data_IF_103402434989
#
_entry.id   IF_103402434989
#
_cell.length_a   1.000
_cell.length_b   1.000
_cell.length_c   1.000
_cell.angle_alpha   90.00
_cell.angle_beta   90.00
_cell.angle_gamma   90.00
#
_symmetry.space_group_name_H-M   'P 1'
#
loop_
_entity.id
_entity.type
_entity.pdbx_description
1 polymer ?
#
# COMPACT_ATOMS: atom_id res chain seq x y z
N UNK A 1 -7.64 16.73 1.07
CA UNK A 1 -8.89 15.83 1.09
C UNK A 1 -9.07 15.63 2.69
N UNK A 2 -10.11 14.73 2.90
CA UNK A 2 -10.00 13.64 4.71
C UNK A 2 -9.76 13.14 4.52
N UNK A 3 -8.91 11.83 4.86
CA UNK A 3 -8.37 10.24 4.98
C UNK A 3 -8.46 10.09 6.33
N UNK A 4 -9.10 8.81 6.25
CA UNK A 4 -9.27 8.18 7.63
C UNK A 4 -7.86 7.58 7.78
N UNK A 5 -7.01 7.24 9.45
CA UNK A 5 -6.18 7.32 9.38
C UNK A 5 -5.97 6.27 10.83
N UNK A 6 -4.53 5.42 11.35
CA UNK A 6 -4.66 4.79 12.59
C UNK A 6 -4.08 6.08 13.10
N UNK A 7 -4.92 6.22 14.66
CA UNK A 7 -4.11 7.46 15.27
C UNK A 7 -3.09 6.70 16.12
N UNK A 8 -3.07 5.58 16.76
CA UNK A 8 -2.00 4.93 17.20
C UNK A 8 -0.50 4.59 16.94
N UNK A 9 -0.78 4.97 15.43
CA UNK A 9 0.75 4.57 14.20
C UNK A 9 0.81 5.86 14.33
N UNK A 10 0.28 7.15 14.08
CA UNK A 10 0.20 8.17 13.80
C UNK A 10 1.17 9.31 14.84
N UNK A 11 2.35 9.78 14.95
CA UNK A 11 3.41 9.90 15.18
C UNK A 11 2.95 11.93 15.06
N UNK A 12 3.01 12.69 16.31
CA UNK A 12 2.96 13.91 16.25
C UNK A 12 3.30 15.05 15.24
N UNK A 13 4.88 14.48 14.94
CA UNK A 13 5.41 15.24 13.98
C UNK A 13 5.04 15.25 12.56
N UNK A 14 4.10 13.90 12.43
CA UNK A 14 3.49 14.31 11.01
C UNK A 14 2.13 14.45 10.95
N UNK A 15 2.09 15.52 12.14
CA UNK A 15 0.47 16.33 11.87
C UNK A 15 1.17 17.39 12.12
N UNK A 16 2.07 18.36 11.72
CA UNK A 16 2.24 19.49 11.01
C UNK A 16 1.54 20.16 10.41
N UNK A 17 1.09 21.10 10.44
CA UNK A 17 0.30 22.24 9.25
C UNK A 17 -1.40 20.83 8.92
N UNK A 18 -1.68 20.28 9.95
CA UNK A 18 -2.68 19.25 9.43
C UNK A 18 -4.36 19.76 10.63
N UNK A 19 -5.44 18.96 9.86
CA UNK A 19 -6.79 19.42 10.60
C UNK A 19 -6.78 17.88 11.06
N UNK A 20 -6.96 17.52 12.24
CA UNK A 20 -7.09 16.09 12.72
C UNK A 20 -8.48 16.54 13.74
N UNK A 21 -9.42 15.49 13.06
CA UNK A 21 -10.95 15.02 13.25
C UNK A 21 -11.70 13.72 14.06
N UNK A 22 -11.89 13.53 14.80
CA UNK A 22 -12.37 12.47 16.05
C UNK A 22 -13.82 11.95 15.69
N UNK A 23 -14.00 11.32 16.50
CA UNK A 23 -15.43 10.97 16.73
C UNK A 23 -16.21 12.20 17.56
N UNK A 24 -15.61 13.05 18.67
CA UNK A 24 -16.10 13.97 19.44
C UNK A 24 -16.74 15.05 18.33
N UNK A 25 -16.05 15.04 17.17
CA UNK A 25 -16.36 16.17 16.09
C UNK A 25 -17.66 16.12 15.55
N UNK A 26 -18.50 15.23 15.71
CA UNK A 26 -19.60 14.92 15.08
C UNK A 26 -20.44 14.98 16.10
N UNK A 27 -20.50 15.78 17.51
CA UNK A 27 -21.49 15.84 18.06
C UNK A 27 -22.28 17.14 17.80
N UNK A 28 -23.52 16.72 17.57
CA UNK A 28 -24.43 17.31 17.11
C UNK A 28 -24.75 18.57 17.81
N UNK A 29 -26.19 19.52 17.95
CA UNK A 29 -26.35 20.05 18.63
C UNK A 29 -27.24 19.16 20.39
N UNK A 30 -27.27 19.66 21.64
CA UNK A 30 -28.11 18.99 22.83
C UNK A 30 -28.94 17.73 21.95
N UNK A 31 -28.63 16.58 22.59
CA UNK A 31 -29.78 15.65 21.96
C UNK A 31 -29.93 15.34 20.43
N UNK A 32 -28.97 15.76 19.82
CA UNK A 32 -28.85 15.17 18.59
C UNK A 32 -27.93 14.20 18.03
N UNK A 33 -27.62 13.48 17.32
CA UNK A 33 -26.76 12.66 16.74
C UNK A 33 -26.30 12.92 15.58
N UNK A 34 -24.86 12.82 15.40
CA UNK A 34 -24.80 12.91 13.69
C UNK A 34 -25.25 11.96 12.91
N UNK A 35 -26.06 12.03 11.74
CA UNK A 35 -26.49 10.88 10.60
C UNK A 35 -26.05 9.51 10.89
N UNK A 36 -24.79 10.01 10.80
CA UNK A 36 -23.38 8.39 10.65
C UNK A 36 -24.18 7.74 12.47
N UNK A 37 -23.69 8.47 13.56
CA UNK A 37 -24.09 7.73 14.64
C UNK A 37 -25.41 7.50 15.05
N UNK A 38 -26.20 7.73 14.27
CA UNK A 38 -27.68 7.73 14.57
C UNK A 38 -28.29 6.49 14.04
N UNK A 39 -27.45 6.29 12.64
CA UNK A 39 -27.92 4.88 11.49
C UNK A 39 -27.11 3.71 12.55
N UNK A 40 -26.13 3.90 13.26
CA UNK A 40 -25.36 3.22 13.89
C UNK A 40 -26.10 2.14 15.25
N UNK A 41 -26.94 3.45 15.38
CA UNK A 41 -28.15 3.37 16.45
C UNK A 41 -29.19 2.74 16.24
N UNK A 42 -29.77 3.04 15.00
CA UNK A 42 -31.09 2.71 15.10
C UNK A 42 -31.43 0.88 14.05
N UNK A 43 -29.81 0.81 13.47
CA UNK A 43 -29.54 -0.28 12.78
C UNK A 43 -28.92 -1.44 13.28
N UNK A 44 -28.72 -1.19 14.91
CA UNK A 44 -27.98 -1.74 15.90
C UNK A 44 -26.57 -2.65 15.61
N UNK A 45 -25.56 -1.26 14.85
CA UNK A 45 -24.50 -1.54 14.66
C UNK A 45 -24.09 -1.64 16.04
N UNK A 46 -23.92 -1.26 17.13
CA UNK A 46 -23.32 -1.47 18.34
C UNK A 46 -23.60 -1.98 18.93
N UNK A 47 -22.95 -2.95 19.91
CA UNK A 47 -23.16 -3.56 20.78
C UNK A 47 -22.62 -3.37 22.21
N UNK A 48 -21.07 -3.70 22.35
CA UNK A 48 -19.58 -3.63 23.25
C UNK A 48 -19.70 -2.21 23.06
N UNK A 49 -19.68 -1.44 22.24
CA UNK A 49 -19.31 -0.35 21.92
C UNK A 49 -17.90 -0.22 21.53
N UNK A 50 -16.99 -0.95 21.90
CA UNK A 50 -15.49 -0.61 21.90
C UNK A 50 -15.09 -0.11 21.25
N UNK A 51 -15.05 -0.63 19.44
CA UNK A 51 -14.93 -0.57 18.24
C UNK A 51 -15.69 0.53 17.65
N UNK A 52 -16.69 0.88 18.07
CA UNK A 52 -17.85 2.16 17.41
C UNK A 52 -17.52 3.60 17.25
N UNK A 53 -16.65 3.53 18.09
CA UNK A 53 -15.90 5.14 17.41
C UNK A 53 -15.06 5.27 16.13
N UNK A 54 -14.39 4.16 15.82
CA UNK A 54 -13.26 3.67 14.81
C UNK A 54 -14.74 3.22 13.56
N UNK A 55 -16.03 2.36 13.81
CA UNK A 55 -16.67 2.22 12.39
C UNK A 55 -17.05 3.57 12.08
N UNK A 56 -17.49 4.40 13.16
CA UNK A 56 -18.14 5.39 12.56
C UNK A 56 -16.99 6.46 12.22
N UNK A 57 -15.66 6.49 12.46
CA UNK A 57 -15.20 7.38 11.54
C UNK A 57 -14.49 6.73 10.22
N UNK A 58 -14.43 5.50 9.87
CA UNK A 58 -14.66 5.09 8.50
C UNK A 58 -15.40 4.95 7.91
N UNK A 59 -16.55 5.12 8.19
CA UNK A 59 -18.45 5.04 7.27
C UNK A 59 -18.40 6.49 7.30
N UNK A 60 -17.53 7.74 8.18
CA UNK A 60 -17.95 8.82 7.80
C UNK A 60 -16.90 9.52 7.08
N UNK A 61 -15.68 8.93 6.86
CA UNK A 61 -14.78 9.35 5.73
C UNK A 61 -15.11 9.14 4.36
N UNK A 62 -16.12 7.83 4.16
CA UNK A 62 -16.45 7.17 3.73
C UNK A 62 -18.11 7.43 2.71
N UNK A 63 -18.69 8.41 3.96
CA UNK A 63 -19.65 8.95 3.79
C UNK A 63 -19.63 10.62 2.92
N UNK A 64 -18.63 11.41 3.16
CA UNK A 64 -18.09 12.52 2.86
C UNK A 64 -17.81 12.52 1.72
N UNK A 65 -16.51 11.29 1.13
CA UNK A 65 -16.70 11.09 -0.33
C UNK A 65 -17.63 10.56 -1.31
N UNK A 66 -18.88 9.57 -0.85
CA UNK A 66 -19.60 8.64 -1.62
C UNK A 66 -20.72 8.68 -0.69
N UNK A 67 -21.68 9.69 -0.51
CA UNK A 67 -23.06 9.77 0.16
C UNK A 67 -23.58 8.38 -0.17
N UNK A 68 -23.79 7.96 -1.67
CA UNK A 68 -24.55 6.69 -1.86
C UNK A 68 -23.53 5.59 -2.47
N UNK A 69 -22.98 5.32 -0.89
CA UNK A 69 -22.06 3.73 -1.63
C UNK A 69 -22.48 2.65 -1.97
N UNK A 70 -21.87 1.75 -2.95
CA UNK A 70 -21.89 0.64 -3.48
C UNK A 70 -21.50 -0.30 -2.25
N UNK A 71 -21.88 -1.78 -1.82
CA UNK A 71 -21.09 -2.57 -0.84
C UNK A 71 -19.88 -2.44 -0.91
N UNK A 72 -19.46 -2.66 -2.09
CA UNK A 72 -17.81 -2.48 -2.26
C UNK A 72 -16.84 -1.73 -1.64
N UNK A 73 -17.83 -0.34 -1.92
CA UNK A 73 -17.03 0.78 -1.28
C UNK A 73 -17.29 0.75 0.54
N UNK A 74 -18.46 0.01 1.06
CA UNK A 74 -18.70 0.18 2.17
C UNK A 74 -17.43 -0.54 2.82
N UNK A 75 -17.46 -2.09 2.07
CA UNK A 75 -16.70 -3.23 2.28
C UNK A 75 -15.35 -2.90 2.71
N UNK A 76 -14.60 -1.82 1.37
CA UNK A 76 -13.37 -1.24 1.35
C UNK A 76 -12.47 -0.14 3.06
N UNK A 77 -13.71 0.80 2.99
CA UNK A 77 -13.66 1.76 4.16
C UNK A 77 -13.68 0.51 5.11
N UNK A 78 -14.22 -0.26 4.99
CA UNK A 78 -13.92 -1.08 6.90
C UNK A 78 -13.34 -1.88 6.67
N UNK A 79 -12.21 -2.32 6.11
CA UNK A 79 -11.48 -3.29 5.43
C UNK A 79 -10.73 -3.30 7.09
N UNK A 80 -10.15 -1.92 7.77
CA UNK A 80 -9.33 -1.61 8.66
C UNK A 80 -10.45 -1.55 10.30
N UNK A 81 -11.28 -2.18 10.32
CA UNK A 81 -12.28 -2.33 11.44
C UNK A 81 -12.84 -3.44 11.69
N UNK A 82 -12.26 -3.98 12.76
CA UNK A 82 -12.54 -5.40 13.50
C UNK A 82 -13.59 -5.08 14.58
N UNK A 83 -15.23 -6.16 14.36
CA UNK A 83 -16.07 -5.88 15.23
C UNK A 83 -15.72 -7.56 15.97
N UNK A 84 -16.09 -7.98 16.95
CA UNK A 84 -16.36 -8.95 17.54
C UNK A 84 -17.97 -9.51 17.91
N UNK A 85 -18.38 -8.72 18.20
CA UNK A 85 -19.62 -8.34 18.60
C UNK A 85 -21.17 -8.85 17.78
N UNK A 86 -21.08 -7.42 16.80
CA UNK A 86 -22.10 -7.49 15.33
C UNK A 86 -22.12 -8.36 14.68
N UNK A 87 -21.18 -9.60 13.85
CA UNK A 87 -21.12 -10.31 12.72
C UNK A 87 -21.36 -8.97 11.67
N UNK A 88 -21.15 -7.68 11.65
CA UNK A 88 -21.01 -6.49 10.52
C UNK A 88 -22.05 -6.33 9.64
N UNK A 89 -23.14 -7.39 9.30
CA UNK A 89 -24.18 -6.82 8.38
C UNK A 89 -25.32 -5.90 9.01
N UNK A 90 -25.15 -5.60 10.43
CA UNK A 90 -25.90 -4.67 10.78
C UNK A 90 -25.13 -3.39 10.54
N UNK A 91 -23.56 -3.30 10.60
CA UNK A 91 -23.29 -1.86 10.30
C UNK A 91 -23.09 -1.83 8.69
N UNK A 92 -23.17 -2.88 8.01
CA UNK A 92 -23.40 -2.94 6.50
C UNK A 92 -24.78 -2.34 6.07
N UNK A 93 -25.98 -2.50 7.19
CA UNK A 93 -26.80 -1.41 6.50
C UNK A 93 -27.55 -0.28 7.83
N UNK A 94 -26.58 0.20 8.38
CA UNK A 94 -26.55 1.38 8.68
C UNK A 94 -25.71 2.31 7.92
N UNK A 95 -25.04 2.00 7.17
CA UNK A 95 -23.68 2.79 6.20
C UNK A 95 -24.75 3.23 4.87
N UNK A 96 -25.56 2.11 4.51
CA UNK A 96 -26.65 2.81 3.60
C UNK A 96 -27.93 3.56 3.86
N UNK A 97 -27.78 3.33 4.82
CA UNK A 97 -28.82 4.16 6.01
C UNK A 97 -28.65 5.64 6.29
N UNK A 98 -26.95 6.49 5.83
CA UNK A 98 -26.48 7.36 6.77
C UNK A 98 -26.81 8.55 6.04
N UNK A 99 -27.53 8.33 4.69
CA UNK A 99 -28.22 9.75 4.03
C UNK A 99 -29.62 9.98 3.83
N UNK A 100 -29.86 9.11 4.66
CA UNK A 100 -31.50 8.94 5.43
C UNK A 100 -31.51 9.96 6.18
N UNK A 101 -30.45 9.89 7.06
CA UNK A 101 -30.27 11.19 7.99
C UNK A 101 -30.27 12.42 7.93
N UNK A 102 -29.26 12.79 6.72
CA UNK A 102 -28.51 13.73 6.47
C UNK A 102 -28.15 13.99 5.39
N UNK A 103 -27.50 15.41 5.11
CA UNK A 103 -26.80 15.51 3.53
C UNK A 103 -25.47 16.18 4.13
N UNK A 104 -24.49 14.76 3.43
CA UNK A 104 -23.16 15.04 3.88
C UNK A 104 -22.54 16.96 2.95
N UNK A 105 -23.28 17.30 2.31
CA UNK A 105 -23.11 19.23 2.11
C UNK A 105 -23.16 19.73 2.63
N UNK A 106 -23.94 19.32 3.66
CA UNK A 106 -24.77 20.22 5.10
C UNK A 106 -23.46 19.85 5.88
N UNK A 107 -22.84 19.13 6.29
CA UNK A 107 -21.83 18.28 7.10
C UNK A 107 -21.11 19.59 7.53
N UNK A 108 -20.63 19.80 8.97
CA UNK A 108 -19.74 21.42 9.41
C UNK A 108 -18.54 21.01 8.89
N UNK A 109 -17.94 19.82 8.53
CA UNK A 109 -16.30 20.14 7.45
C UNK A 109 -16.45 19.65 6.52
N UNK A 110 -17.86 20.23 5.82
CA UNK A 110 -17.66 20.94 4.09
C UNK A 110 -17.97 22.18 4.56
N UNK A 111 -18.18 22.08 5.57
CA UNK A 111 -18.89 24.05 5.26
C UNK A 111 -17.68 24.98 6.07
N UNK A 112 -16.87 23.81 7.09
CA UNK A 112 -15.82 25.13 7.24
C UNK A 112 -14.62 24.98 6.87
N UNK A 113 -14.18 23.90 5.39
CA UNK A 113 -13.64 23.48 4.78
C UNK A 113 -12.59 25.00 4.13
N UNK A 114 -13.11 25.43 3.47
CA UNK A 114 -12.43 26.89 2.95
C UNK A 114 -11.64 27.73 4.48
N UNK A 115 -12.58 27.65 5.31
CA UNK A 115 -11.42 28.53 6.45
C UNK A 115 -10.71 27.53 7.15
N UNK A 116 -10.60 26.27 7.07
CA UNK A 116 -9.92 25.64 7.47
C UNK A 116 -8.26 25.41 6.60
N UNK A 117 -8.27 25.29 5.40
CA UNK A 117 -7.73 25.32 4.54
C UNK A 117 -6.95 26.43 4.39
N UNK A 118 -7.78 27.40 4.88
CA UNK A 118 -7.11 29.37 4.52
C UNK A 118 -5.97 29.09 5.65
N UNK A 119 -6.26 28.56 6.83
CA UNK A 119 -5.68 28.36 8.25
C UNK A 119 -4.45 27.59 7.87
N UNK A 120 -4.58 26.61 7.50
CA UNK A 120 -3.10 25.69 7.22
C UNK A 120 -2.39 26.60 6.17
N UNK A 121 -3.07 26.46 4.97
CA UNK A 121 -2.17 27.22 4.36
C UNK A 121 -1.39 28.57 4.67
N UNK A 122 -2.13 29.66 5.73
CA UNK A 122 -1.00 30.43 6.34
C UNK A 122 -0.42 30.13 6.99
N UNK A 123 -0.27 28.25 7.81
CA UNK A 123 0.80 27.74 8.63
C UNK A 123 1.89 27.29 7.90
N UNK A 124 1.92 27.04 6.63
CA UNK A 124 2.79 26.63 5.77
C UNK A 124 3.55 28.50 5.44
N UNK A 125 4.80 27.83 6.33
CA UNK A 125 5.84 29.46 6.19
C UNK A 125 7.23 28.96 5.35
N UNK A 126 6.99 27.44 4.79
CA UNK A 126 8.60 27.05 4.16
C UNK A 126 9.28 27.32 5.35
N UNK A 127 9.23 27.22 6.84
CA UNK A 127 9.81 27.06 7.57
C UNK A 127 10.54 25.60 7.92
N UNK A 128 11.69 24.97 8.15
CA UNK A 128 11.80 23.61 9.11
C UNK A 128 11.41 23.99 10.54
N UNK A 129 10.89 22.51 10.61
CA UNK A 129 10.19 23.03 12.09
C UNK A 129 11.02 21.85 13.39
N UNK A 130 11.96 21.93 13.91
CA UNK A 130 13.04 21.51 14.59
C UNK A 130 12.01 21.39 16.54
N UNK A 131 12.28 20.06 16.86
CA UNK A 131 11.83 20.39 18.31
C UNK A 131 12.47 19.29 19.34
N UNK A 132 13.27 19.30 20.52
CA UNK A 132 13.99 19.10 21.22
C UNK A 132 15.76 19.47 20.79
N UNK A 133 16.53 18.58 21.35
CA UNK A 133 18.01 18.64 21.12
C UNK A 133 18.98 17.33 20.81
N UNK A 134 19.34 17.07 20.46
CA UNK A 134 20.87 16.36 20.11
C UNK A 134 20.09 15.27 19.59
N UNK A 135 20.48 13.77 20.44
CA UNK A 135 19.88 12.68 19.78
C UNK A 135 18.15 12.30 20.28
N UNK A 136 17.44 13.27 20.74
CA UNK A 136 16.27 13.65 21.03
C UNK A 136 15.20 14.18 20.04
N UNK A 137 16.08 14.64 18.67
CA UNK A 137 15.49 15.40 18.27
C UNK A 137 14.12 14.84 16.96
N UNK A 138 13.48 15.98 17.10
CA UNK A 138 12.50 15.56 15.58
C UNK A 138 12.67 17.09 15.17
N UNK A 139 12.46 16.62 13.66
CA UNK A 139 12.59 17.33 12.23
C UNK A 139 11.37 16.82 11.53
N UNK A 140 10.85 18.27 11.05
CA UNK A 140 10.02 18.02 9.75
C UNK A 140 10.19 19.28 9.22
N UNK A 141 11.29 18.53 8.00
CA UNK A 141 12.30 19.43 6.88
C UNK A 141 11.44 20.35 5.83
N UNK A 142 11.65 21.67 5.67
CA UNK A 142 10.96 22.56 5.04
C UNK A 142 10.86 21.67 3.56
N UNK A 143 11.75 21.42 2.93
CA UNK A 143 11.28 20.46 1.25
C UNK A 143 12.49 19.58 1.62
N UNK A 144 12.60 18.98 -0.47
CA UNK A 144 13.40 17.83 0.19
C UNK A 144 14.60 17.71 -0.23
N UNK A 145 15.31 19.63 -0.26
CA UNK A 145 16.57 19.66 -0.69
C UNK A 145 16.76 20.16 1.21
N UNK A 146 16.19 20.59 2.12
CA UNK A 146 16.20 20.57 3.79
C UNK A 146 16.09 19.33 3.86
N UNK A 147 15.69 18.48 3.62
CA UNK A 147 15.83 17.16 3.90
C UNK A 147 16.83 16.52 3.75
N UNK A 148 17.15 16.11 2.45
CA UNK A 148 18.27 16.41 1.95
C UNK A 148 20.12 16.29 2.60
N UNK A 149 19.77 17.75 3.16
CA UNK A 149 20.92 18.37 3.93
C UNK A 149 20.99 17.87 5.55
N UNK A 150 19.46 17.74 5.98
CA UNK A 150 19.42 17.17 7.01
C UNK A 150 20.20 15.73 7.49
N UNK A 151 19.68 15.06 6.62
CA UNK A 151 19.77 13.67 6.50
C UNK A 151 21.56 13.24 6.00
N UNK A 152 22.17 14.00 5.31
CA UNK A 152 23.48 14.07 4.98
C UNK A 152 24.51 14.35 6.37
N UNK A 153 24.02 15.18 7.03
CA UNK A 153 24.50 15.64 8.63
C UNK A 153 24.40 14.79 9.24
N UNK A 154 22.90 13.97 9.77
CA UNK A 154 22.52 12.69 10.49
C UNK A 154 22.07 11.95 9.44
N UNK A 155 23.07 10.91 8.98
CA UNK A 155 22.77 9.56 8.45
C UNK A 155 21.81 8.65 9.34
N UNK A 156 22.22 8.47 10.54
CA UNK A 156 21.36 7.53 11.34
C UNK A 156 19.89 7.59 11.92
N UNK A 157 19.53 8.92 11.26
CA UNK A 157 18.25 9.44 11.57
C UNK A 157 17.27 8.54 11.34
N UNK A 158 16.42 8.48 11.93
CA UNK A 158 14.77 7.64 11.51
C UNK A 158 13.87 8.53 10.53
N UNK A 159 14.19 8.29 9.44
CA UNK A 159 13.09 8.43 8.30
C UNK A 159 11.47 7.88 8.19
N UNK A 160 10.48 8.84 8.73
CA UNK A 160 9.08 8.53 8.79
C UNK A 160 8.52 9.51 7.83
N UNK A 161 7.98 8.48 7.03
CA UNK A 161 6.86 8.74 5.87
C UNK A 161 5.27 8.82 6.85
N UNK A 162 4.51 7.19 6.08
CA UNK A 162 3.18 6.88 6.76
C UNK A 162 3.36 6.65 7.60
N UNK A 163 4.45 6.12 8.61
CA UNK A 163 4.26 5.59 9.89
C UNK A 163 3.96 4.04 10.19
N UNK A 164 3.55 3.18 9.13
CA UNK A 164 3.12 2.22 9.25
C UNK A 164 3.77 0.78 9.26
N UNK A 165 5.12 1.26 9.39
CA UNK A 165 6.11 0.16 9.68
C UNK A 165 6.52 0.69 11.09
N UNK A 166 7.59 1.79 10.68
CA UNK A 166 7.81 2.28 11.93
C UNK A 166 7.52 2.81 12.99
N UNK A 167 5.73 3.10 13.25
CA UNK A 167 4.60 2.95 14.50
C UNK A 167 5.10 1.67 15.27
N UNK A 168 4.99 0.54 14.46
CA UNK A 168 5.37 -0.59 14.77
C UNK A 168 6.34 -0.76 15.88
N UNK A 169 7.62 -0.29 15.15
CA UNK A 169 8.92 -0.18 16.22
C UNK A 169 8.92 -0.12 17.65
N UNK A 170 7.71 1.19 17.29
CA UNK A 170 7.34 2.20 18.61
C UNK A 170 6.44 1.35 19.85
N UNK A 171 5.35 1.13 19.01
CA UNK A 171 4.01 0.79 19.99
C UNK A 171 4.21 -0.99 19.89
N UNK A 172 4.98 -1.87 19.65
CA UNK A 172 5.11 -3.01 19.59
C UNK A 172 6.47 -3.00 20.02
N UNK A 173 7.54 -2.98 19.50
CA UNK A 173 8.95 -3.37 19.79
C UNK A 173 9.76 -2.14 21.02
N UNK A 174 8.73 -0.90 20.98
CA UNK A 174 9.35 0.09 22.26
C UNK A 174 11.06 0.14 22.14
N UNK A 175 11.06 0.48 20.51
CA UNK A 175 12.39 1.07 20.20
C UNK A 175 12.31 2.27 20.02
N UNK A 176 13.54 2.82 20.56
CA UNK A 176 13.88 4.17 20.55
C UNK A 176 14.11 5.22 19.05
N UNK A 177 13.34 5.57 18.59
CA UNK A 177 13.55 6.03 16.95
C UNK A 177 14.19 7.32 16.71
N UNK A 178 14.91 7.68 17.56
CA UNK A 178 15.00 9.23 17.74
C UNK A 178 16.74 9.28 17.57
N UNK A 179 17.19 10.11 16.87
CA UNK A 179 16.49 11.29 15.96
C UNK A 179 15.68 11.15 14.50
N UNK A 180 14.25 11.60 14.66
CA UNK A 180 13.14 10.95 13.62
C UNK A 180 13.33 12.17 12.85
N UNK A 181 12.93 11.98 11.22
CA UNK A 181 12.89 13.12 10.37
C UNK A 181 11.48 12.50 9.77
N UNK A 182 10.31 13.61 9.62
CA UNK A 182 9.52 13.24 9.41
C UNK A 182 9.35 14.01 8.05
N UNK A 183 8.47 13.02 6.89
CA UNK A 183 8.81 13.80 5.41
C UNK A 183 7.70 13.11 4.79
N UNK A 184 6.39 12.72 5.65
CA UNK A 184 4.79 12.87 4.84
C UNK A 184 4.36 14.32 3.67
N UNK A 185 4.72 14.88 4.30
CA UNK A 185 3.97 16.63 3.72
C UNK A 185 5.18 16.90 2.61
N UNK A 186 6.08 16.25 2.28
CA UNK A 186 7.18 17.40 1.16
C UNK A 186 6.51 17.02 -0.42
N UNK A 187 5.97 18.03 -0.76
CA UNK A 187 5.49 17.98 -1.70
C UNK A 187 6.19 17.39 -3.20
N UNK A 188 7.38 17.48 -3.08
CA UNK A 188 8.62 17.09 -3.98
C UNK A 188 8.67 15.34 -3.86
N UNK A 189 8.45 15.09 -3.27
CA UNK A 189 8.57 13.78 -2.80
C UNK A 189 6.84 12.91 -3.11
N UNK A 190 5.54 13.66 -3.33
CA UNK A 190 4.36 13.25 -3.29
C UNK A 190 3.83 13.41 -4.81
N UNK A 191 5.24 13.33 -5.64
CA UNK A 191 4.44 13.49 -7.39
C UNK A 191 4.25 12.10 -8.38
N UNK A 192 3.68 12.07 -9.00
CA UNK A 192 3.30 11.36 -9.97
C UNK A 192 3.21 11.53 -11.05
N UNK A 193 4.37 11.02 -11.95
CA UNK A 193 4.45 11.68 -13.16
C UNK A 193 3.98 10.67 -14.13
N UNK A 194 3.75 10.81 -15.92
CA UNK A 194 4.51 9.96 -16.90
C UNK A 194 5.07 10.55 -17.99
N UNK A 195 6.34 9.81 -18.67
CA UNK A 195 6.96 10.18 -19.70
C UNK A 195 7.26 8.80 -20.30
N UNK A 196 6.72 8.60 -21.68
CA UNK A 196 7.31 7.62 -22.25
C UNK A 196 7.14 6.46 -22.04
N UNK A 197 6.02 5.98 -21.55
CA UNK A 197 5.29 4.80 -20.80
C UNK A 197 6.02 4.81 -19.79
N UNK A 198 6.69 5.65 -18.68
CA UNK A 198 7.41 5.26 -17.26
C UNK A 198 6.43 6.04 -16.55
N UNK A 199 5.71 5.26 -15.67
CA UNK A 199 4.87 6.03 -14.69
C UNK A 199 6.28 6.41 -13.51
N UNK A 200 6.44 7.60 -13.13
CA UNK A 200 7.24 8.13 -12.28
C UNK A 200 6.83 8.50 -10.62
N UNK A 201 6.90 7.58 -9.70
CA UNK A 201 6.26 7.48 -8.44
C UNK A 201 7.19 8.40 -7.13
N UNK A 202 7.15 9.98 -6.41
CA UNK A 202 7.70 9.71 -5.46
C UNK A 202 7.86 9.16 -3.80
N UNK A 203 8.34 9.14 -3.60
CA UNK A 203 8.69 8.45 -2.37
C UNK A 203 7.32 8.84 -1.32
N UNK A 204 7.15 9.63 -1.00
CA UNK A 204 6.39 10.09 -0.46
C UNK A 204 4.20 9.69 -0.81
N UNK A 205 4.16 9.45 -1.89
CA UNK A 205 3.21 9.18 -2.59
C UNK A 205 2.76 8.07 -1.78
N UNK A 206 1.25 8.35 -1.02
CA UNK A 206 0.46 6.97 -0.38
C UNK A 206 0.15 5.50 -1.71
N UNK A 207 -0.21 4.80 -0.35
CA UNK A 207 -0.68 3.47 -1.67
C UNK A 207 -2.40 4.18 -2.75
N UNK A 208 -2.83 5.04 -1.47
CA UNK A 208 -4.13 5.28 -2.14
C UNK A 208 -3.52 6.42 -3.21
N UNK A 209 -2.93 7.79 -3.19
CA UNK A 209 -2.74 8.27 -4.69
C UNK A 209 -1.85 7.65 -5.31
N UNK A 210 -1.14 6.44 -5.23
CA UNK A 210 -0.30 5.91 -6.47
C UNK A 210 -1.43 4.99 -6.73
N UNK A 211 -2.40 4.29 -6.56
CA UNK A 211 -3.02 3.84 -7.02
C UNK A 211 -4.12 4.12 -7.68
N UNK A 212 -5.00 5.33 -8.08
CA UNK A 212 -5.91 5.76 -8.98
C UNK A 212 -5.11 5.48 -10.62
N UNK A 213 -3.82 5.94 -10.07
CA UNK A 213 -2.77 5.74 -11.49
C UNK A 213 -2.82 4.47 -11.97
N UNK A 214 -2.19 3.65 -10.98
CA UNK A 214 -1.89 2.38 -11.21
C UNK A 214 -2.51 1.56 -11.65
N UNK A 215 -3.49 1.49 -10.89
CA UNK A 215 -4.38 0.19 -11.26
C UNK A 215 -5.32 0.92 -12.80
N UNK A 216 -5.18 1.98 -13.20
CA UNK A 216 -5.97 2.13 -14.13
C UNK A 216 -4.83 2.28 -15.41
N UNK A 217 -3.55 2.13 -15.46
CA UNK A 217 -2.61 1.89 -16.43
C UNK A 217 -1.87 0.42 -16.41
N UNK A 218 -2.02 0.19 -15.55
CA UNK A 218 -1.56 -1.46 -15.11
C UNK A 218 -2.45 -2.44 -14.30
N UNK A 219 -4.08 -2.72 -14.76
CA UNK A 219 -4.98 -2.99 -14.34
C UNK A 219 -4.86 -4.31 -13.21
N UNK A 220 -3.65 -5.20 -13.38
CA UNK A 220 -3.73 -6.22 -12.79
C UNK A 220 -2.84 -5.83 -11.25
N UNK A 221 -2.04 -4.71 -11.00
CA UNK A 221 -2.18 -4.15 -9.57
C UNK A 221 -3.46 -3.51 -8.62
N UNK A 222 -4.20 -3.79 -9.82
CA UNK A 222 -5.64 -2.84 -8.87
C UNK A 222 -6.04 -3.82 -7.84
N UNK A 223 -6.56 -5.29 -8.08
CA UNK A 223 -6.88 -6.17 -6.67
C UNK A 223 -5.70 -6.41 -5.72
N UNK A 224 -4.61 -6.21 -6.38
CA UNK A 224 -3.62 -6.46 -4.94
C UNK A 224 -3.23 -5.07 -3.96
N UNK A 225 -4.07 -4.39 -4.79
CA UNK A 225 -3.42 -2.53 -3.64
C UNK A 225 -4.92 -2.49 -2.52
N UNK A 226 -6.07 -3.63 -3.13
CA UNK A 226 -7.35 -3.22 -2.26
C UNK A 226 -7.05 -3.98 -1.11
N UNK A 227 -5.72 -5.39 -1.45
CA UNK A 227 -5.64 -5.97 -0.06
C UNK A 227 -4.19 -5.37 0.55
N UNK A 228 -3.85 -4.27 0.35
CA UNK A 228 -2.56 -3.83 1.09
C UNK A 228 -3.45 -3.36 2.13
N UNK A 229 -3.11 -3.80 3.87
CA UNK A 229 -3.60 -3.43 4.76
C UNK A 229 -5.19 -2.99 4.57
N UNK A 230 -5.84 -2.30 5.66
CA UNK A 230 -6.82 -1.39 5.34
C UNK A 230 -6.72 -0.05 4.91
N UNK A 231 -7.89 0.60 4.67
CA UNK A 231 -7.77 1.93 3.84
C UNK A 231 -7.41 2.59 4.77
N UNK A 232 -7.48 2.76 6.07
CA UNK A 232 -6.32 3.84 6.90
C UNK A 232 -4.83 3.60 6.95
N UNK A 233 -4.37 2.62 6.58
CA UNK A 233 -3.02 2.02 6.18
C UNK A 233 -2.38 2.30 4.89
N UNK A 234 -3.84 2.06 3.80
CA UNK A 234 -3.15 3.30 2.63
C UNK A 234 -3.12 3.82 2.37
N UNK A 235 -4.10 5.18 3.46
CA UNK A 235 -3.77 6.35 3.24
C UNK A 235 -2.62 7.63 4.01
N UNK A 236 -1.79 6.42 4.39
CA UNK A 236 -0.53 6.68 5.38
C UNK A 236 0.53 6.14 4.15
N UNK A 237 0.85 4.98 4.28
CA UNK A 237 1.55 4.26 3.71
C UNK A 237 1.89 4.58 2.74
N UNK A 238 2.99 4.52 2.17
CA UNK A 238 3.85 5.24 1.03
C UNK A 238 4.53 3.99 0.08
N UNK A 239 4.43 4.34 -1.19
CA UNK A 239 5.33 3.35 -1.97
C UNK A 239 7.01 3.20 -1.93
N UNK A 240 7.42 4.84 -1.44
CA UNK A 240 8.83 4.92 -1.29
C UNK A 240 9.07 3.80 0.14
N UNK A 241 8.26 3.97 1.06
CA UNK A 241 8.90 3.31 2.59
C UNK A 241 8.27 1.84 2.49
N UNK A 242 7.09 1.27 1.36
CA UNK A 242 7.30 -0.07 1.38
C UNK A 242 8.74 -0.54 0.74
N UNK A 243 9.33 0.22 -0.18
CA UNK A 243 10.07 -0.13 -1.09
C UNK A 243 11.63 -0.30 -0.06
N UNK A 244 11.68 1.23 0.81
CA UNK A 244 12.74 1.52 1.94
C UNK A 244 12.78 0.63 3.00
N UNK A 245 11.96 -0.35 3.29
CA UNK A 245 12.12 -1.23 4.18
C UNK A 245 12.56 -2.55 4.23
N UNK A 246 12.43 -2.37 2.65
CA UNK A 246 13.00 -4.20 1.91
C UNK A 246 12.20 -5.58 2.86
N UNK A 247 11.34 -5.29 3.16
CA UNK A 247 10.19 -6.48 3.67
C UNK A 247 10.30 -7.32 3.03
N UNK A 248 11.08 -9.40 3.48
CA UNK A 248 10.72 -9.85 2.18
C UNK A 248 9.55 -10.42 1.77
N UNK A 249 8.12 -9.95 2.97
CA UNK A 249 6.85 -9.90 2.45
C UNK A 249 6.07 -8.14 2.09
N UNK A 250 7.23 -7.36 1.73
CA UNK A 250 6.52 -6.26 0.83
C UNK A 250 5.44 -6.61 -0.23
N UNK A 251 4.32 -5.98 -0.27
CA UNK A 251 3.19 -6.30 -1.75
C UNK A 251 3.52 -5.34 -2.11
N UNK A 252 4.23 -3.89 -2.58
CA UNK A 252 4.66 -3.79 -3.93
C UNK A 252 6.20 -4.17 -4.54
N UNK A 253 7.16 -4.77 -4.14
CA UNK A 253 8.18 -5.14 -4.40
C UNK A 253 8.23 -6.05 -6.08
N UNK A 254 8.02 -7.32 -5.41
CA UNK A 254 7.86 -7.61 -6.93
C UNK A 254 7.00 -7.52 -7.98
N UNK A 255 5.84 -7.18 -8.08
CA UNK A 255 5.07 -6.36 -9.23
C UNK A 255 6.41 -5.59 -10.08
N UNK A 256 6.93 -4.91 -9.24
CA UNK A 256 7.36 -3.46 -9.99
C UNK A 256 8.86 -4.08 -10.55
N UNK A 257 9.96 -5.50 -9.52
CA UNK A 257 10.14 -5.95 -10.24
C UNK A 257 10.21 -6.81 -11.70
N UNK A 258 8.73 -7.34 -11.30
CA UNK A 258 8.49 -7.93 -12.92
C UNK A 258 8.26 -7.01 -13.61
N UNK A 259 7.81 -5.91 -13.70
CA UNK A 259 7.85 -5.05 -14.67
C UNK A 259 8.92 -4.21 -14.95
N UNK A 260 10.22 -4.28 -14.37
CA UNK A 260 11.38 -3.77 -14.98
C UNK A 260 11.34 -2.23 -14.54
N UNK A 261 11.04 -2.49 -13.23
CA UNK A 261 11.03 -0.93 -12.51
C UNK A 261 12.57 -0.61 -11.95
N UNK A 262 12.84 0.53 -11.60
CA UNK A 262 14.21 1.46 -11.59
C UNK A 262 13.83 2.20 -10.04
N UNK A 263 14.78 2.33 -9.41
CA UNK A 263 14.80 3.33 -8.19
C UNK A 263 15.54 4.28 -8.55
N UNK A 264 15.04 5.77 -8.13
CA UNK A 264 16.41 7.08 -8.20
C UNK A 264 16.69 6.80 -6.18
N UNK A 265 18.14 7.03 -5.93
CA UNK A 265 18.40 6.99 -4.85
C UNK A 265 18.71 8.55 -4.99
N UNK A 266 19.10 9.67 -3.86
CA UNK A 266 19.04 10.60 -3.59
C UNK A 266 19.87 10.63 -2.20
N UNK A 267 21.76 11.50 -2.03
CA UNK A 267 22.25 11.88 -1.41
C UNK A 267 22.57 13.55 -1.72
N UNK A 268 22.07 14.07 -0.88
CA UNK A 268 22.51 16.15 -0.85
C UNK A 268 21.46 16.41 -2.10
N UNK A 269 22.95 16.53 -3.22
CA UNK A 269 22.19 17.09 -4.57
C UNK A 269 22.56 15.69 -5.13
N UNK A 270 23.00 15.12 -5.10
CA UNK A 270 23.61 13.70 -6.29
C UNK A 270 22.46 13.08 -6.28
N UNK A 271 22.16 12.30 -7.54
CA UNK A 271 21.15 11.21 -7.86
C UNK A 271 21.76 10.31 -8.17
N UNK A 272 21.82 8.43 -8.07
CA UNK A 272 22.19 7.69 -8.62
C UNK A 272 20.60 7.00 -9.06
N UNK A 273 20.46 6.13 -10.50
CA UNK A 273 19.24 5.14 -10.45
C UNK A 273 19.80 3.60 -10.61
N UNK A 274 19.16 2.99 -9.86
CA UNK A 274 19.30 1.52 -10.13
C UNK A 274 18.32 0.80 -10.42
N UNK A 275 18.30 -0.17 -10.84
CA UNK A 275 17.34 -1.49 -11.13
C UNK A 275 16.53 -1.70 -9.33
N UNK A 276 15.22 -2.03 -9.55
CA UNK A 276 14.49 -2.21 -8.40
C UNK A 276 15.17 -3.55 -8.12
N UNK A 277 15.19 -4.84 -8.44
CA UNK A 277 15.67 -5.86 -8.31
C UNK A 277 16.89 -5.74 -7.56
N UNK A 278 17.92 -4.36 -7.61
CA UNK A 278 19.67 -4.48 -6.94
C UNK A 278 19.21 -4.32 -5.68
N UNK A 279 18.33 -3.33 -5.28
CA UNK A 279 17.95 -2.63 -3.90
C UNK A 279 18.36 -3.41 -2.97
N UNK A 280 17.60 -4.61 -3.28
CA UNK A 280 17.52 -5.54 -2.06
C UNK A 280 18.72 -6.31 -1.88
N UNK A 281 19.75 -6.10 -1.49
CA UNK A 281 21.25 -7.28 -1.37
C UNK A 281 21.00 -8.17 -0.11
N UNK A 282 20.43 -8.40 0.85
CA UNK A 282 20.04 -9.31 2.29
C UNK A 282 19.16 -8.71 3.10
N UNK A 283 18.19 -9.88 3.76
CA UNK A 283 17.03 -9.34 4.42
C UNK A 283 17.83 -8.30 5.59
N UNK A 284 17.06 -7.43 5.48
CA UNK A 284 17.06 -6.11 6.65
C UNK A 284 18.71 -4.88 6.09
N UNK A 285 18.91 -5.73 4.71
CA UNK A 285 19.98 -4.64 4.20
C UNK A 285 19.73 -4.46 2.55
N UNK A 286 19.57 -3.25 2.13
CA UNK A 286 19.29 -2.52 1.13
C UNK A 286 20.37 -1.94 0.12
N UNK A 287 20.41 -1.71 -0.89
CA UNK A 287 21.39 -1.13 -1.32
C UNK A 287 21.31 0.91 -1.11
N UNK A 288 21.63 1.17 -0.27
CA UNK A 288 21.25 2.89 0.36
C UNK A 288 22.86 3.06 1.13
N UNK A 289 23.33 4.02 0.64
CA UNK A 289 24.91 4.84 1.34
C UNK A 289 24.20 5.55 2.41
N UNK A 290 24.63 5.72 3.42
CA UNK A 290 24.75 6.89 4.53
C UNK A 290 24.16 7.97 4.04
N UNK A 291 23.37 8.69 4.69
CA UNK A 291 22.74 10.11 3.99
C UNK A 291 22.01 9.78 2.81
N UNK A 292 22.08 8.84 2.09
CA UNK A 292 20.70 8.13 0.96
C UNK A 292 19.30 8.36 1.13
N UNK A 293 18.51 8.36 0.70
CA UNK A 293 17.44 8.15 0.72
C UNK A 293 16.43 7.61 -0.64
N UNK A 294 15.11 7.05 -0.85
CA UNK A 294 14.44 7.11 -2.06
C UNK A 294 14.30 7.61 -2.34
N UNK A 295 14.06 8.05 -3.46
CA UNK A 295 13.13 9.50 -3.80
C UNK A 295 12.25 9.30 -4.64
N UNK A 296 12.31 8.00 -5.99
CA UNK A 296 11.24 7.71 -6.63
C UNK A 296 11.37 6.55 -7.15
N UNK A 297 10.02 6.08 -7.59
CA UNK A 297 10.28 4.58 -8.63
C UNK A 297 10.04 4.94 -9.85
N UNK A 298 10.31 4.24 -10.70
CA UNK A 298 10.26 4.63 -12.04
C UNK A 298 9.07 2.77 -12.94
N UNK A 299 8.04 3.01 -12.86
CA UNK A 299 7.63 1.89 -13.47
C UNK A 299 7.19 1.94 -14.84
N UNK A 300 7.73 1.08 -15.90
CA UNK A 300 7.15 1.00 -16.98
C UNK A 300 6.11 0.40 -17.16
N UNK A 301 5.21 0.79 -17.90
CA UNK A 301 3.85 0.65 -18.63
C UNK A 301 3.85 -0.66 -19.37
N UNK A 302 3.20 -1.89 -19.20
CA UNK A 302 3.20 -2.95 -20.01
C UNK A 302 2.82 -3.00 -21.47
N UNK A 303 3.49 -3.22 -22.69
CA UNK A 303 2.53 -3.21 -24.02
C UNK A 303 1.34 -3.82 -23.75
N UNK A 304 0.38 -3.35 -24.62
CA UNK A 304 -1.16 -4.24 -24.36
C UNK A 304 -1.45 -5.52 -24.59
N UNK A 305 0.01 -6.51 -25.35
CA UNK A 305 -0.50 -7.96 -25.74
C UNK A 305 0.37 -8.36 -24.39
N UNK A 306 1.42 -7.72 -23.84
CA UNK A 306 1.88 -8.54 -22.74
C UNK A 306 1.00 -8.86 -21.57
N UNK A 307 1.29 -10.36 -21.32
CA UNK A 307 0.26 -10.90 -19.98
C UNK A 307 1.25 -10.36 -18.52
N UNK A 308 0.30 -10.30 -17.91
CA UNK A 308 0.86 -9.47 -16.82
C UNK A 308 -0.05 -9.88 -16.05
N UNK A 309 0.72 -10.32 -14.14
CA UNK A 309 -0.49 -11.32 -13.45
C UNK A 309 0.69 -11.08 -11.46
N UNK A 310 -0.85 -10.54 -11.08
CA UNK A 310 -0.26 -10.61 -9.53
C UNK A 310 -1.09 -11.21 -8.75
N UNK A 311 -0.66 -12.41 -7.69
CA UNK A 311 -1.11 -12.87 -6.88
C UNK A 311 -1.00 -12.93 -5.57
N UNK A 312 -1.65 -12.58 -4.41
CA UNK A 312 -1.60 -12.41 -3.15
C UNK A 312 -1.90 -13.80 -2.40
N UNK A 313 -1.03 -14.28 -1.57
CA UNK A 313 -1.76 -15.80 -0.55
C UNK A 313 -1.74 -14.80 0.53
N UNK A 314 -2.62 -15.28 1.52
CA UNK A 314 -3.07 -14.98 2.96
C UNK A 314 -3.91 -15.83 3.54
N UNK A 315 -3.63 -15.74 4.96
CA UNK A 315 -4.77 -16.73 5.84
C UNK A 315 -6.14 -16.17 5.58
N UNK A 316 -6.13 -14.65 5.81
CA UNK A 316 -7.29 -13.91 5.61
C UNK A 316 -6.94 -13.26 4.08
N UNK A 317 -8.47 -13.02 3.56
CA UNK A 317 -8.55 -12.74 2.28
C UNK A 317 -7.93 -11.27 2.55
N UNK A 318 -8.23 -10.49 3.27
CA UNK A 318 -8.15 -9.16 3.10
C UNK A 318 -7.18 -8.64 4.60
N UNK A 319 -6.35 -7.31 4.62
CA UNK A 319 -5.75 -7.08 6.07
C UNK A 319 -5.15 -8.12 6.20
N UNK A 320 -3.97 -8.81 6.08
CA UNK A 320 -3.64 -9.73 6.38
C UNK A 320 -1.80 -9.62 5.82
N UNK A 321 -0.83 -10.21 6.21
CA UNK A 321 0.71 -10.47 6.21
C UNK A 321 0.60 -11.21 4.91
N UNK A 322 1.37 -11.01 4.06
CA UNK A 322 1.19 -12.01 2.80
C UNK A 322 2.19 -13.16 3.06
N UNK A 323 1.74 -14.34 3.12
CA UNK A 323 2.48 -15.57 3.10
C UNK A 323 2.99 -16.38 1.63
N UNK A 324 2.90 -15.83 0.52
CA UNK A 324 2.99 -15.60 -1.17
C UNK A 324 2.93 -14.92 -1.91
N UNK A 325 3.72 -13.92 -2.65
CA UNK A 325 2.99 -13.21 -3.56
C UNK A 325 4.03 -13.15 -4.63
N UNK A 326 2.93 -13.78 -5.82
CA UNK A 326 3.59 -14.12 -7.30
C UNK A 326 3.11 -13.08 -8.26
N UNK A 327 4.47 -12.21 -8.71
CA UNK A 327 3.82 -11.18 -9.88
C UNK A 327 4.68 -12.16 -11.24
N UNK A 328 4.03 -12.19 -12.57
CA UNK A 328 3.77 -12.75 -13.47
C UNK A 328 3.83 -11.99 -14.79
N UNK A 329 5.30 -11.62 -15.50
CA UNK A 329 5.51 -10.73 -16.98
C UNK A 329 5.53 -11.58 -17.88
N UNK A 330 4.90 -11.60 -18.83
CA UNK A 330 5.43 -12.82 -20.21
C UNK A 330 4.88 -12.07 -21.50
N UNK A 331 5.67 -12.04 -22.44
CA UNK A 331 5.63 -12.01 -23.82
C UNK A 331 5.81 -13.07 -24.70
N UNK A 332 5.02 -13.44 -25.55
CA UNK A 332 4.98 -14.24 -26.15
C UNK A 332 5.86 -14.06 -27.85
N UNK A 333 6.14 -15.06 -28.21
CA UNK A 333 6.52 -14.70 -29.90
C UNK A 333 5.23 -14.96 -30.64
N UNK A 334 5.39 -15.23 -32.25
CA UNK A 334 4.16 -15.01 -33.11
C UNK A 334 4.07 -16.50 -33.14
N UNK A 335 5.08 -17.77 -32.89
CA UNK A 335 5.24 -18.74 -33.02
C UNK A 335 4.64 -19.10 -31.97
N UNK A 336 4.09 -18.73 -30.81
CA UNK A 336 3.68 -19.09 -29.25
C UNK A 336 4.43 -19.79 -28.38
N UNK A 337 5.95 -19.57 -29.16
CA UNK A 337 7.35 -19.62 -28.13
C UNK A 337 6.85 -18.49 -26.54
N UNK A 338 7.71 -18.68 -25.92
CA UNK A 338 8.40 -17.76 -24.36
C UNK A 338 8.93 -16.23 -25.16
N UNK A 339 9.31 -15.62 -25.62
CA UNK A 339 9.95 -14.39 -25.69
C UNK A 339 10.75 -13.30 -24.82
N UNK A 340 9.75 -13.38 -23.58
CA UNK A 340 10.48 -12.91 -22.22
C UNK A 340 9.49 -13.37 -21.80
N UNK A 341 10.19 -13.26 -20.15
CA UNK A 341 9.58 -13.65 -18.94
C UNK A 341 9.99 -13.29 -17.77
N UNK A 342 9.24 -12.59 -16.80
CA UNK A 342 10.21 -11.63 -15.71
C UNK A 342 9.09 -12.35 -14.07
N UNK A 343 9.24 -13.53 -13.42
CA UNK A 343 8.75 -14.02 -12.25
C UNK A 343 9.72 -14.35 -11.06
N UNK A 344 8.30 -13.22 -10.25
CA UNK A 344 9.14 -12.03 -8.62
C UNK A 344 8.24 -12.75 -7.66
N UNK A 345 9.03 -13.14 -6.49
CA UNK A 345 7.97 -13.00 -5.64
C UNK A 345 8.54 -12.82 -4.48
N UNK A 346 7.65 -12.36 -3.18
CA UNK A 346 7.60 -12.35 -2.02
C UNK A 346 7.28 -13.08 -1.19
N UNK A 347 7.87 -13.41 -0.33
CA UNK A 347 8.02 -14.34 0.66
C UNK A 347 8.12 -15.79 0.53
N UNK A 348 8.91 -15.76 -0.74
CA UNK A 348 9.66 -17.08 -1.04
C UNK A 348 10.99 -16.90 -0.76
N UNK A 349 11.75 -16.09 -0.20
CA UNK A 349 13.41 -15.83 0.05
C UNK A 349 13.48 -14.84 0.88
N UNK A 350 14.92 -14.41 1.23
CA UNK A 350 14.86 -13.40 2.59
C UNK A 350 15.00 -11.52 2.03
N UNK A 351 14.58 -11.94 0.84
CA UNK A 351 14.50 -10.39 0.03
C UNK A 351 13.14 -10.67 -1.26
N UNK A 352 12.41 -9.94 -1.93
CA UNK A 352 12.00 -9.75 -2.82
C UNK A 352 12.60 -10.36 -4.03
N UNK A 353 12.38 -11.34 -4.68
CA UNK A 353 13.65 -11.77 -5.84
C UNK A 353 12.93 -13.11 -7.14
N UNK A 354 13.46 -12.98 -8.16
CA UNK A 354 12.92 -13.30 -9.47
C UNK A 354 13.26 -15.00 -8.93
N UNK A 355 12.49 -15.52 -9.93
CA UNK A 355 12.68 -17.22 -10.10
C UNK A 355 13.69 -16.92 -10.98
N UNK A 356 14.88 -17.21 -11.42
CA UNK A 356 15.70 -16.99 -12.46
C UNK A 356 15.63 -18.32 -12.73
N UNK A 357 16.12 -19.45 -12.27
CA UNK A 357 15.88 -21.01 -12.48
C UNK A 357 14.54 -21.47 -13.52
N UNK A 358 13.50 -21.23 -13.14
CA UNK A 358 12.22 -21.11 -13.85
C UNK A 358 12.27 -20.37 -14.61
N UNK A 359 12.11 -18.83 -15.22
CA UNK A 359 12.52 -18.02 -16.08
C UNK A 359 13.14 -18.64 -17.41
N UNK A 360 14.33 -19.27 -16.49
CA UNK A 360 15.22 -19.77 -17.76
C UNK A 360 14.73 -20.84 -18.37
N UNK A 361 14.05 -21.88 -17.38
CA UNK A 361 13.87 -23.20 -18.26
C UNK A 361 12.04 -22.71 -18.91
N UNK A 362 11.70 -22.13 -18.86
CA UNK A 362 10.95 -21.41 -19.40
C UNK A 362 11.15 -20.22 -21.35
N UNK A 363 12.39 -19.79 -21.37
CA UNK A 363 12.51 -18.77 -22.10
C UNK A 363 12.51 -19.47 -23.61
N UNK A 364 11.99 -19.14 -24.66
CA UNK A 364 12.22 -19.79 -25.63
C UNK A 364 11.47 -21.07 -26.34
N UNK A 365 10.84 -21.58 -25.50
CA UNK A 365 10.26 -23.07 -25.20
C UNK A 365 8.13 -22.02 -25.66
N UNK A 366 8.18 -23.30 -26.00
CA UNK A 366 6.07 -23.38 -26.13
C UNK A 366 5.69 -22.90 -25.04
N UNK A 367 4.23 -21.94 -25.12
CA UNK A 367 3.88 -21.86 -23.23
C UNK A 367 2.52 -22.99 -24.26
N UNK A 368 3.34 -23.89 -22.97
CA UNK A 368 2.45 -25.78 -23.05
C UNK A 368 2.14 -25.70 -21.69
N UNK A 369 1.29 -26.20 -21.10
CA UNK A 369 1.20 -26.86 -19.79
C UNK A 369 2.12 -27.62 -19.37
N UNK A 370 2.59 -28.58 -20.43
CA UNK A 370 3.61 -29.67 -19.85
C UNK A 370 5.01 -28.53 -20.26
N UNK A 371 5.37 -27.83 -20.66
CA UNK A 371 6.64 -26.81 -20.61
C UNK A 371 6.07 -26.43 -19.05
N UNK A 372 5.25 -25.56 -18.71
CA UNK A 372 4.69 -25.39 -17.51
C UNK A 372 4.80 -25.80 -16.33
N UNK A 373 4.94 -27.30 -16.30
CA UNK A 373 4.56 -28.19 -15.14
C UNK A 373 6.30 -28.49 -15.37
N UNK A 374 7.52 -28.48 -16.33
CA UNK A 374 8.28 -29.05 -16.34
C UNK A 374 9.19 -27.91 -15.47
N UNK A 375 9.56 -26.64 -15.59
CA UNK A 375 9.78 -25.58 -14.99
C UNK A 375 9.82 -25.74 -13.55
N UNK A 376 8.76 -26.04 -13.08
CA UNK A 376 7.86 -26.03 -11.61
C UNK A 376 8.97 -26.38 -11.03
N UNK A 377 9.94 -27.64 -11.46
CA UNK A 377 11.23 -28.31 -10.63
C UNK A 377 11.65 -27.12 -10.15
N UNK A 378 12.56 -26.10 -11.04
CA UNK A 378 13.32 -25.56 -10.91
C UNK A 378 12.96 -24.37 -9.76
N UNK A 379 11.70 -24.18 -9.17
CA UNK A 379 11.16 -23.72 -8.07
C UNK A 379 12.24 -23.94 -6.95
N UNK A 380 13.20 -25.18 -6.64
CA UNK A 380 13.48 -25.51 -5.37
C UNK A 380 15.17 -24.78 -5.74
N UNK A 381 15.34 -24.73 -6.58
CA UNK A 381 16.93 -24.56 -6.98
C UNK A 381 16.45 -22.74 -6.75
N UNK A 382 15.69 -22.16 -6.93
CA UNK A 382 15.27 -20.42 -6.69
C UNK A 382 14.96 -20.12 -5.26
N UNK A 383 14.46 -20.81 -4.78
CA UNK A 383 14.00 -20.19 -3.39
C UNK A 383 14.24 -21.70 -1.36
N UNK A 384 14.13 -21.19 -0.98
CA UNK A 384 14.29 -21.90 0.61
C UNK A 384 13.15 -21.25 1.11
N UNK A 385 11.96 -21.13 1.29
CA UNK A 385 11.38 -20.47 1.93
C UNK A 385 11.18 -21.05 3.46
N UNK A 386 11.05 -19.73 4.22
CA UNK A 386 11.11 -20.15 5.48
C UNK A 386 9.47 -20.15 6.64
N UNK A 387 9.35 -21.17 6.83
CA UNK A 387 8.28 -21.94 8.09
C UNK A 387 7.84 -20.64 8.52
N UNK A 388 6.91 -19.44 9.18
CA UNK A 388 6.14 -19.54 10.31
C UNK A 388 5.15 -18.95 10.44
N UNK A 389 4.38 -18.05 11.26
CA UNK A 389 3.05 -18.06 11.49
C UNK A 389 2.28 -17.66 10.55
N UNK A 390 3.00 -17.45 9.44
CA UNK A 390 2.01 -17.02 8.30
C UNK A 390 1.58 -18.21 7.17
N UNK A 391 2.68 -18.56 7.10
CA UNK A 391 2.52 -20.54 6.30
C UNK A 391 3.93 -21.05 6.07
N UNK A 392 3.45 -22.76 6.30
CA UNK A 392 4.62 -22.81 6.50
C UNK A 392 5.55 -23.31 4.98
N UNK A 393 6.96 -23.30 5.08
CA UNK A 393 7.79 -23.82 4.11
C UNK A 393 7.18 -24.19 2.90
N UNK A 394 6.38 -25.58 2.74
CA UNK A 394 5.88 -26.42 2.02
C UNK A 394 5.16 -25.96 1.30
N UNK A 395 3.58 -25.00 1.92
CA UNK A 395 2.60 -24.92 1.67
C UNK A 395 2.81 -23.46 1.10
N UNK A 396 4.06 -22.25 1.07
CA UNK A 396 5.04 -21.67 0.36
C UNK A 396 5.18 -22.12 -0.90
N UNK A 397 5.94 -23.11 -1.07
CA UNK A 397 6.63 -23.50 -2.05
C UNK A 397 5.50 -23.99 -3.29
N UNK A 398 4.80 -25.28 -2.33
CA UNK A 398 3.15 -25.35 -3.25
C UNK A 398 2.33 -24.13 -4.40
N UNK A 399 2.26 -23.44 -3.12
CA UNK A 399 1.36 -21.98 -3.79
C UNK A 399 2.05 -21.16 -4.70
N UNK A 400 3.58 -21.14 -4.74
CA UNK A 400 4.11 -20.87 -5.81
C UNK A 400 4.13 -21.50 -7.19
N UNK A 401 4.26 -22.51 -7.31
CA UNK A 401 4.19 -23.71 -8.18
C UNK A 401 3.05 -23.19 -8.95
N UNK A 402 1.62 -23.54 -7.87
CA UNK A 402 0.19 -23.58 -8.56
C UNK A 402 -0.12 -21.90 -9.07
N UNK A 403 0.57 -20.97 -8.61
CA UNK A 403 0.31 -19.78 -9.30
C UNK A 403 0.78 -19.45 -10.21
N UNK A 404 1.90 -20.19 -10.92
CA UNK A 404 2.59 -20.15 -12.32
C UNK A 404 1.22 -20.84 -13.03
N UNK A 405 0.94 -22.15 -12.91
CA UNK A 405 -0.19 -23.05 -13.36
C UNK A 405 -1.16 -22.47 -13.73
N UNK A 406 -1.83 -21.26 -12.22
CA UNK A 406 -2.87 -20.16 -12.36
C UNK A 406 -2.56 -18.98 -13.56
N UNK A 407 -1.33 -18.54 -13.94
CA UNK A 407 -1.18 -17.84 -14.59
C UNK A 407 -0.89 -18.08 -16.40
N UNK A 408 -0.56 -19.96 -16.44
CA UNK A 408 -0.88 -20.25 -17.43
C UNK A 408 -1.81 -20.84 -18.08
N UNK A 409 -2.70 -21.31 -17.23
CA UNK A 409 -4.30 -20.77 -17.75
C UNK A 409 -4.97 -19.72 -18.01
N UNK A 410 -4.57 -18.51 -16.51
CA UNK A 410 -5.23 -17.20 -17.33
C UNK A 410 -5.07 -16.77 -18.94
N UNK A 411 -3.50 -17.06 -19.47
CA UNK A 411 -2.99 -16.53 -20.84
C UNK A 411 -3.48 -17.10 -21.49
N UNK A 412 -3.21 -18.47 -21.65
CA UNK A 412 -3.39 -19.61 -22.64
C UNK A 412 -4.64 -19.64 -22.88
N UNK A 413 -5.93 -18.90 -22.75
CA UNK A 413 -7.10 -18.73 -23.07
C UNK A 413 -7.95 -20.50 -22.98
N UNK A 414 -8.84 -20.21 -22.01
CA UNK A 414 -10.32 -21.03 -21.80
C UNK A 414 -11.79 -20.69 -22.31
N UNK A 415 -12.52 -21.60 -22.38
CA UNK A 415 -13.87 -21.52 -22.93
C UNK A 415 -14.98 -21.06 -21.46
N UNK A 416 -14.05 -21.35 -19.95
CA UNK A 416 -14.80 -20.85 -18.45
C UNK A 416 -14.69 -20.18 -18.11
N UNK A 417 -15.05 -19.10 -17.11
CA UNK A 417 -13.93 -18.12 -16.39
C UNK A 417 -13.79 -19.00 -14.91
N UNK A 418 -12.42 -18.87 -15.05
CA UNK A 418 -11.19 -19.06 -14.19
C UNK A 418 -11.32 -18.48 -12.86
N UNK A 419 -12.04 -17.64 -12.43
CA UNK A 419 -12.43 -16.70 -11.32
C UNK A 419 -13.74 -16.77 -10.84
N UNK A 420 -13.86 -17.39 -9.67
CA UNK A 420 -15.28 -17.05 -8.54
C UNK A 420 -15.53 -15.70 -8.20
N UNK A 421 -16.22 -14.88 -9.01
CA UNK A 421 -16.14 -13.43 -8.69
C UNK A 421 -16.99 -13.76 -7.25
N UNK A 422 -16.96 -12.96 -6.17
CA UNK A 422 -18.26 -12.50 -5.01
C UNK A 422 -18.84 -11.56 -5.19
N UNK A 423 -19.08 -10.64 -6.62
CA UNK A 423 -19.82 -9.86 -6.95
C UNK A 423 -20.18 -9.98 -7.78
N UNK A 424 -21.48 -10.38 -8.82
CA UNK A 424 -21.69 -10.47 -10.26
C UNK A 424 -21.78 -9.18 -10.71
N UNK A 425 -20.91 -9.46 -12.02
CA UNK A 425 -20.28 -8.09 -13.23
C UNK A 425 -21.74 -7.20 -13.20
N UNK A 426 -21.85 -6.51 -12.53
CA UNK A 426 -23.38 -5.36 -12.43
C UNK A 426 -23.39 -5.54 -14.60
#
# INVERSE_FOLDING_TARGET
>A
VYESVNACIRFLGSLDGTHVVTVEHLRGSPGQLHPVQQAMVDFHGSQCGFCTPGFVMSLYGLWMKSPDPSNADVEKALQGNLCRCTGYEAIMRAAHAISSYGKAAKDPLATERKAITARLEAMRDGARVEIGTGKARLVVPADVDDFAAVLDKEPGATIVAGSTDVGLWVTKHMRDISPAIFIGDLDGLCTISEDKGVISIGAGVTYTDAFATLAKRIPALGPLFDRIGGEQVRNMGTIGGNIANGSPIGDTPPPLIALGASLTLRKGKKQRTIPLETFFIAYGKQDRQPGEFVEAVHVPVPAKETKFAVYKITKRRDEDITAALGAFFLELAKDGTVADICIAYGGMAATPKRALGVEHALLGKSWTEATVEAAMAEYANDFTPLTDMRASAEYRALAAKNLLLRFFAETSGTKAPFQVSRHEAA
#
